data_IF_122398458307
#
_entry.id   IF_122398458307
#
_cell.length_a   1.000
_cell.length_b   1.000
_cell.length_c   1.000
_cell.angle_alpha   90.00
_cell.angle_beta   90.00
_cell.angle_gamma   90.00
#
_symmetry.space_group_name_H-M   'P 1'
#
loop_
_entity.id
_entity.type
_entity.pdbx_description
1 polymer ?
#
# COMPACT_ATOMS: atom_id res chain seq x y z
N UNK A 1 3.01 15.14 -1.63
CA UNK A 1 4.06 14.44 -2.10
C UNK A 1 4.04 13.22 -1.74
N UNK A 2 3.89 11.84 -2.95
CA UNK A 2 4.13 10.62 -3.29
C UNK A 2 5.53 10.21 -3.12
N UNK A 3 5.36 8.78 -2.72
CA UNK A 3 6.53 7.79 -3.09
C UNK A 3 6.47 6.54 -4.11
N UNK A 4 7.77 6.76 -4.80
CA UNK A 4 7.56 5.34 -5.38
C UNK A 4 8.91 4.42 -5.06
N UNK A 5 8.72 3.31 -4.33
CA UNK A 5 9.32 2.51 -3.69
C UNK A 5 9.19 1.18 -4.30
N UNK A 6 10.82 0.45 -4.95
CA UNK A 6 11.01 -0.59 -5.77
C UNK A 6 9.86 -0.49 -7.17
N UNK A 7 9.00 -1.75 -7.23
CA UNK A 7 8.38 -1.90 -8.94
C UNK A 7 7.31 -1.61 -8.32
N UNK A 8 6.43 -1.86 -6.90
CA UNK A 8 5.20 -1.72 -6.69
C UNK A 8 4.66 -1.04 -5.42
N UNK A 9 5.39 -0.15 -5.04
CA UNK A 9 4.78 0.18 -3.56
C UNK A 9 4.96 2.20 -4.26
N UNK A 10 3.62 2.27 -4.37
CA UNK A 10 3.06 3.92 -4.66
C UNK A 10 1.84 4.10 -5.52
N UNK A 11 0.94 5.26 -5.14
CA UNK A 11 -0.51 5.26 -5.52
C UNK A 11 -0.37 5.18 -7.21
N UNK A 12 -1.28 4.37 -7.77
CA UNK A 12 -1.35 4.34 -9.23
C UNK A 12 -0.11 3.87 -10.01
N UNK A 13 0.76 3.65 -8.99
CA UNK A 13 2.03 2.68 -9.48
C UNK A 13 2.46 1.10 -9.08
N UNK A 14 2.29 0.62 -10.21
CA UNK A 14 2.13 -1.26 -10.30
C UNK A 14 3.42 -1.55 -11.08
N UNK A 15 4.26 -2.52 -11.05
CA UNK A 15 5.17 -3.58 -11.65
C UNK A 15 4.48 -4.16 -12.58
N UNK A 16 5.26 -4.62 -13.71
CA UNK A 16 4.49 -5.39 -14.84
C UNK A 16 4.71 -6.75 -14.79
N UNK A 17 3.78 -7.32 -15.01
CA UNK A 17 3.66 -8.84 -14.94
C UNK A 17 4.88 -9.80 -15.09
N UNK A 18 5.27 -11.08 -13.78
CA UNK A 18 6.46 -11.31 -13.91
C UNK A 18 7.74 -11.00 -13.50
N UNK A 19 7.50 -9.13 -12.79
CA UNK A 19 8.13 -9.30 -12.68
C UNK A 19 8.46 -9.55 -10.55
N UNK A 20 10.14 -9.16 -10.46
CA UNK A 20 10.34 -10.23 -9.15
C UNK A 20 10.10 -8.52 -8.13
N UNK A 21 9.75 -8.41 -6.83
CA UNK A 21 9.59 -7.31 -5.81
C UNK A 21 11.47 -6.86 -5.64
N UNK A 22 11.55 -5.75 -5.55
CA UNK A 22 12.76 -5.91 -5.54
C UNK A 22 13.56 -6.17 -3.89
N UNK A 23 12.90 -6.25 -2.64
CA UNK A 23 12.85 -6.69 -1.60
C UNK A 23 11.35 -6.92 -1.01
N UNK A 24 11.78 -7.52 0.61
CA UNK A 24 10.21 -7.80 1.18
C UNK A 24 9.18 -6.62 1.43
N UNK A 25 9.58 -5.58 1.59
CA UNK A 25 8.81 -3.79 1.39
C UNK A 25 8.20 -3.97 0.10
N UNK A 26 8.93 -4.03 -0.74
CA UNK A 26 8.16 -3.84 -2.26
C UNK A 26 7.00 -5.18 -1.85
N UNK A 27 7.63 -6.23 -2.20
CA UNK A 27 6.87 -7.36 -2.00
C UNK A 27 5.64 -7.68 -1.48
N UNK A 28 5.41 -6.79 -0.24
CA UNK A 28 4.39 -6.59 0.77
C UNK A 28 3.41 -5.34 -0.11
N UNK A 29 3.67 -4.36 -1.15
CA UNK A 29 2.98 -3.48 -2.55
C UNK A 29 2.44 -4.40 -3.34
N UNK A 30 3.33 -5.62 -3.81
CA UNK A 30 2.69 -6.20 -4.93
C UNK A 30 1.72 -7.21 -4.18
N UNK A 31 1.88 -7.67 -3.24
CA UNK A 31 0.42 -8.18 -2.42
C UNK A 31 -0.61 -7.39 -2.26
N UNK A 32 -0.20 -6.30 -2.29
CA UNK A 32 -1.46 -5.14 -1.82
C UNK A 32 -2.06 -5.05 -3.47
N UNK A 33 -1.55 -4.77 -4.65
CA UNK A 33 -1.62 -4.33 -5.90
C UNK A 33 -2.91 -5.05 -6.30
N UNK A 34 -2.43 -7.10 -6.07
CA UNK A 34 -3.48 -7.88 -6.57
C UNK A 34 -4.61 -8.15 -5.57
N UNK A 35 -4.58 -7.29 -4.55
CA UNK A 35 -5.66 -7.65 -3.77
C UNK A 35 -6.44 -6.76 -4.36
N UNK A 36 -6.16 -5.19 -4.62
CA UNK A 36 -6.71 -3.92 -4.99
C UNK A 36 -7.62 -4.38 -6.64
N UNK A 37 -6.90 -4.89 -7.20
CA UNK A 37 -7.63 -5.14 -8.35
C UNK A 37 -8.38 -6.08 -8.22
N UNK A 38 -7.94 -6.99 -7.42
CA UNK A 38 -9.32 -8.18 -6.84
C UNK A 38 -10.63 -7.16 -6.72
N UNK A 39 -10.56 -6.41 -5.49
CA UNK A 39 -11.03 -6.31 -5.12
C UNK A 39 -12.08 -5.08 -4.76
N UNK A 40 -10.97 -3.98 -5.37
CA UNK A 40 -11.11 -2.51 -5.40
C UNK A 40 -10.20 -1.71 -4.94
N UNK A 41 -9.81 -0.60 -4.96
CA UNK A 41 -9.21 0.11 -4.43
C UNK A 41 -9.77 0.78 -2.97
N UNK A 42 -10.82 0.58 -3.03
CA UNK A 42 -11.35 0.92 -1.49
C UNK A 42 -11.48 -0.25 -0.46
N UNK A 43 -11.13 -1.62 -0.72
CA UNK A 43 -11.39 -2.32 -0.01
C UNK A 43 -10.33 -2.68 1.73
N UNK A 44 -10.92 -2.51 2.36
CA UNK A 44 -10.19 -1.85 3.63
C UNK A 44 -9.36 -2.86 3.99
N UNK A 45 -9.91 -4.35 4.26
CA UNK A 45 -8.68 -5.81 4.57
C UNK A 45 -7.44 -5.26 3.40
N UNK A 46 -7.55 -4.87 2.07
CA UNK A 46 -6.25 -4.99 1.20
C UNK A 46 -5.21 -4.07 2.40
N UNK A 47 -5.67 -2.75 2.70
CA UNK A 47 -4.94 -1.71 3.46
C UNK A 47 -4.50 -1.99 4.33
N UNK A 48 -5.08 -2.62 5.13
CA UNK A 48 -4.81 -3.62 6.36
C UNK A 48 -3.80 -4.43 6.35
N UNK A 49 -3.85 -5.39 5.07
CA UNK A 49 -3.06 -6.62 5.09
C UNK A 49 -1.56 -5.51 4.80
N UNK A 50 -1.50 -4.79 4.23
CA UNK A 50 -0.41 -3.97 3.78
C UNK A 50 -0.24 -3.57 4.62
N UNK A 51 -0.46 -2.50 5.63
CA UNK A 51 0.29 -1.84 6.83
C UNK A 51 0.26 -2.77 7.45
N UNK A 52 -0.31 -4.37 7.89
CA UNK A 52 0.52 -4.96 8.44
C UNK A 52 2.18 -5.68 8.19
N UNK A 53 1.80 -5.94 7.01
CA UNK A 53 2.96 -6.36 6.67
C UNK A 53 4.17 -5.59 6.43
N UNK A 54 3.94 -3.94 6.27
CA UNK A 54 5.44 -3.07 6.38
C UNK A 54 5.55 -2.99 7.85
N UNK A 55 4.40 -3.07 8.87
CA UNK A 55 5.14 -3.12 10.32
C UNK A 55 5.54 -4.04 10.64
N UNK A 56 5.66 -5.46 10.30
CA UNK A 56 6.72 -6.78 10.10
C UNK A 56 8.24 -6.09 9.76
N UNK A 57 8.15 -5.73 8.43
CA UNK A 57 9.50 -5.43 7.92
C UNK A 57 9.94 -3.67 8.45
N UNK A 58 9.18 -3.24 8.85
CA UNK A 58 9.71 -2.05 9.97
C UNK A 58 10.35 -2.95 10.93
N UNK A 59 10.09 -3.77 11.78
CA UNK A 59 10.43 -3.99 12.61
C UNK A 59 11.75 -5.07 12.63
N UNK A 60 11.78 -5.95 11.38
CA UNK A 60 13.40 -6.75 11.04
C UNK A 60 14.35 -5.41 10.48
N UNK A 61 14.02 -4.38 10.45
CA UNK A 61 15.06 -3.05 10.67
C UNK A 61 16.32 -3.67 9.56
N UNK A 62 15.40 -4.04 8.21
CA UNK A 62 16.05 -4.72 7.04
C UNK A 62 17.02 -3.14 6.07
N UNK A 63 17.84 -2.97 5.35
CA UNK A 63 18.43 -1.85 4.96
C UNK A 63 17.38 -1.57 3.67
N UNK A 64 16.91 -2.42 2.93
CA UNK A 64 16.01 -2.41 1.91
C UNK A 64 17.04 -2.32 0.57
N UNK A 65 16.22 -2.86 -0.29
CA UNK A 65 17.01 -2.19 -1.97
C UNK A 65 17.97 -1.21 -2.13
N UNK A 66 16.84 0.48 -1.60
CA UNK A 66 17.51 1.05 -1.86
C UNK A 66 18.31 2.24 -1.27
N UNK A 67 18.98 3.32 -1.70
CA UNK A 67 20.12 3.87 -1.14
C UNK A 67 19.38 5.49 -1.27
N UNK A 68 18.73 5.37 -2.11
CA UNK A 68 17.96 7.19 -2.49
C UNK A 68 16.90 6.86 -1.04
N UNK A 69 15.95 6.33 -1.36
CA UNK A 69 14.82 5.83 -0.62
C UNK A 69 15.46 4.79 0.29
N UNK A 70 16.06 5.12 1.99
CA UNK A 70 16.08 3.89 3.24
C UNK A 70 15.09 3.52 3.75
N UNK A 71 14.61 2.26 3.73
CA UNK A 71 13.43 1.50 4.01
C UNK A 71 13.05 2.36 5.52
N UNK A 72 13.82 3.26 6.34
CA UNK A 72 13.36 3.49 7.53
C UNK A 72 12.59 5.12 7.20
N UNK A 73 12.72 5.25 5.80
CA UNK A 73 11.95 6.40 5.40
C UNK A 73 11.16 6.11 4.78
N UNK A 74 11.09 5.30 3.95
CA UNK A 74 9.84 4.66 2.92
C UNK A 74 8.99 3.76 3.71
N UNK A 75 8.80 3.13 4.97
CA UNK A 75 8.02 2.07 5.29
C UNK A 75 7.57 2.89 6.05
N UNK A 76 7.85 4.18 6.97
CA UNK A 76 6.91 4.89 7.73
C UNK A 76 5.82 6.25 7.04
N UNK A 77 6.11 6.36 5.60
CA UNK A 77 5.86 7.09 5.13
C UNK A 77 4.35 6.31 4.37
N UNK A 78 4.84 5.11 3.95
CA UNK A 78 4.04 3.97 3.58
C UNK A 78 2.66 3.52 4.80
N UNK A 79 3.15 3.38 6.20
CA UNK A 79 2.07 3.08 7.19
C UNK A 79 0.94 3.96 7.22
N UNK A 80 1.71 5.41 7.31
CA UNK A 80 0.87 6.56 7.35
C UNK A 80 0.02 6.71 6.32
N UNK A 81 0.20 6.41 5.00
CA UNK A 81 -0.36 6.71 3.78
C UNK A 81 -1.13 5.26 4.11
N UNK A 82 -1.61 4.37 4.55
CA UNK A 82 -2.34 3.24 4.60
C UNK A 82 -3.42 3.88 5.53
N UNK A 83 -2.91 3.87 6.98
CA UNK A 83 -3.77 5.13 7.88
C UNK A 83 -4.97 5.66 7.52
N UNK A 84 -4.53 6.52 6.36
CA UNK A 84 -5.19 7.50 5.42
C UNK A 84 -6.27 6.43 4.65
N UNK A 85 -5.61 5.88 3.98
CA UNK A 85 -6.46 4.93 3.23
C UNK A 85 -7.59 3.80 4.01
N UNK A 86 -7.26 3.86 4.42
CA UNK A 86 -8.24 2.94 5.70
C UNK A 86 -9.71 3.53 6.33
N UNK A 87 -8.71 5.26 6.66
CA UNK A 87 -9.74 5.91 7.29
C UNK A 87 -11.10 6.27 5.85
N UNK A 88 -10.24 7.00 4.85
CA UNK A 88 -11.30 7.42 3.66
C UNK A 88 -11.73 5.87 3.31
N UNK A 89 -11.30 4.81 3.46
CA UNK A 89 -12.18 4.24 2.42
C UNK A 89 -13.40 3.55 3.94
N UNK A 90 -13.35 3.57 4.89
CA UNK A 90 -14.30 3.65 6.05
C UNK A 90 -15.40 4.24 5.98
N UNK A 91 -15.00 5.86 5.75
CA UNK A 91 -15.79 7.00 5.56
C UNK A 91 -16.67 6.68 4.13
N UNK A 92 -16.25 6.35 3.06
CA UNK A 92 -16.74 5.88 1.96
C UNK A 92 -17.55 4.88 1.91
N UNK A 93 -17.44 3.64 2.43
CA UNK A 93 -18.51 2.92 2.40
C UNK A 93 -19.63 3.06 4.06
N UNK A 94 -19.40 4.36 4.53
CA UNK A 94 -20.33 4.90 5.25
C UNK A 94 -21.06 5.79 5.06
N UNK A 95 -20.97 6.37 3.79
CA UNK A 95 -21.74 7.36 2.95
C UNK A 95 -22.77 6.47 2.53
N UNK A 96 -24.60 7.02 2.47
CA UNK A 96 -25.32 6.94 2.12
C UNK A 96 -25.60 6.75 0.50
N UNK A 97 -26.05 5.97 -0.21
CA UNK A 97 -25.72 5.85 -2.00
C UNK A 97 -26.73 7.15 -2.41
N UNK A 98 -25.91 8.32 -2.32
CA UNK A 98 -26.55 9.58 -3.05
C UNK A 98 -27.48 9.63 -4.11
N UNK A 99 -26.55 8.74 -5.31
CA UNK A 99 -27.53 8.07 -6.10
C UNK A 99 -28.67 7.70 -6.40
N UNK A 100 -29.27 7.02 -5.02
CA UNK A 100 -30.72 6.87 -4.71
C UNK A 100 -31.60 7.98 -4.76
N UNK A 101 -31.29 8.97 -4.51
CA UNK A 101 -32.09 10.19 -4.17
C UNK A 101 -32.07 11.29 -5.47
N UNK A 102 -31.32 11.20 -6.17
CA UNK A 102 -31.43 11.88 -7.57
C UNK A 102 -31.94 11.12 -8.76
#
# INVERSE_FOLDING_TARGET
MGIKYGKYCGVGYWGCPGEKPCDDIDACCMGHDECVDRFGMTHVKCHKRLKNCLIREQKANKVGFSKECPANVAVPTMIKGMDLAILLSELGGNMPDIEKFI
#
